data_IF_826058942526
#
_entry.id   IF_826058942526
#
_cell.length_a   1.000
_cell.length_b   1.000
_cell.length_c   1.000
_cell.angle_alpha   90.00
_cell.angle_beta   90.00
_cell.angle_gamma   90.00
#
_symmetry.space_group_name_H-M   'P 1'
#
loop_
_entity.id
_entity.type
_entity.pdbx_description
1 polymer ?
#
# COMPACT_ATOMS: atom_id res chain seq x y z
N UNK A 1 -29.67 18.36 -1.45
CA UNK A 1 -29.01 18.28 -2.04
C UNK A 1 -27.86 17.37 -1.60
N UNK A 2 -27.60 15.94 -1.36
CA UNK A 2 -26.92 15.49 -0.81
C UNK A 2 -25.38 15.53 -1.08
N UNK A 3 -24.47 16.47 -0.14
CA UNK A 3 -23.27 16.56 0.09
C UNK A 3 -22.29 15.20 -0.41
N UNK A 4 -21.59 15.08 -1.95
CA UNK A 4 -21.42 14.39 -2.18
C UNK A 4 -19.87 13.71 -1.22
N UNK A 5 -18.94 12.80 -0.93
CA UNK A 5 -18.42 12.86 0.01
C UNK A 5 -16.98 13.40 -0.90
N UNK A 6 -16.35 14.34 0.16
CA UNK A 6 -14.76 14.74 -0.29
C UNK A 6 -14.09 13.81 -0.19
N UNK A 7 -12.84 13.23 -1.08
CA UNK A 7 -11.73 12.93 -1.01
C UNK A 7 -10.80 13.69 -1.28
N UNK A 8 -10.55 14.69 -0.50
CA UNK A 8 -9.00 15.75 -0.34
C UNK A 8 -8.62 14.35 0.85
N UNK A 9 -7.21 14.80 1.06
CA UNK A 9 -6.73 14.06 2.12
C UNK A 9 -7.03 14.01 3.71
N UNK A 10 -7.37 15.78 3.92
CA UNK A 10 -7.82 15.84 5.10
C UNK A 10 -8.59 14.41 5.64
N UNK A 11 -10.11 14.57 4.48
CA UNK A 11 -11.23 14.34 4.79
C UNK A 11 -11.13 12.87 4.96
N UNK A 12 -10.31 12.06 4.19
CA UNK A 12 -9.94 10.34 3.58
C UNK A 12 -9.00 9.97 5.14
N UNK A 13 -8.01 10.88 6.01
CA UNK A 13 -7.21 11.06 7.48
C UNK A 13 -8.53 10.82 8.14
N UNK A 14 -9.22 11.84 8.05
CA UNK A 14 -10.13 11.54 9.34
C UNK A 14 -10.85 10.74 9.09
N UNK A 15 -12.03 10.03 7.91
CA UNK A 15 -12.78 9.06 7.91
C UNK A 15 -11.91 7.34 8.53
N UNK A 16 -10.12 7.73 7.70
CA UNK A 16 -9.21 6.19 8.20
C UNK A 16 -9.28 6.05 10.04
N UNK A 17 -8.94 7.23 10.61
CA UNK A 17 -9.11 7.03 12.06
C UNK A 17 -9.96 6.86 12.69
N UNK A 18 -11.13 6.46 12.15
CA UNK A 18 -12.58 6.05 12.97
C UNK A 18 -12.66 4.21 12.20
N UNK A 19 -11.70 4.08 11.34
CA UNK A 19 -11.25 2.22 10.83
C UNK A 19 -11.00 1.20 12.05
N UNK A 20 -11.63 0.59 12.42
CA UNK A 20 -11.14 -0.73 12.96
C UNK A 20 -10.19 -2.00 12.31
N UNK A 21 -9.45 -2.25 12.55
CA UNK A 21 -8.61 -3.17 11.52
C UNK A 21 -8.78 -4.75 12.48
N UNK A 22 -9.57 -4.56 13.53
CA UNK A 22 -9.70 -5.96 14.27
C UNK A 22 -8.09 -6.62 14.68
N UNK A 23 -8.71 -7.96 15.17
CA UNK A 23 -7.45 -8.57 15.56
C UNK A 23 -6.63 -9.15 14.59
N UNK A 24 -5.16 -9.42 14.26
CA UNK A 24 -4.83 -9.63 13.56
C UNK A 24 -4.97 -11.19 12.96
N UNK A 25 -5.21 -11.56 11.89
CA UNK A 25 -5.43 -13.53 11.49
C UNK A 25 -4.31 -13.98 11.89
N UNK A 26 -4.39 -14.51 13.36
CA UNK A 26 -3.55 -16.08 12.76
C UNK A 26 -3.57 -16.89 11.89
N UNK A 27 -2.94 -16.47 11.09
CA UNK A 27 -3.34 -17.96 9.95
C UNK A 27 -1.64 -18.51 10.31
N UNK A 28 -1.93 -19.73 9.35
CA UNK A 28 -0.86 -20.46 9.17
C UNK A 28 -0.16 -20.30 7.80
N UNK A 29 -0.98 -18.96 7.60
CA UNK A 29 -0.67 -18.66 5.93
C UNK A 29 0.47 -17.62 6.16
N UNK A 30 1.36 -17.81 5.09
CA UNK A 30 2.45 -16.66 4.96
C UNK A 30 2.13 -15.36 5.39
N UNK A 31 2.59 -14.16 5.82
CA UNK A 31 2.38 -12.78 6.13
C UNK A 31 3.10 -11.79 4.95
N UNK A 32 1.86 -10.97 4.78
CA UNK A 32 2.50 -9.64 3.75
C UNK A 32 2.06 -8.49 4.26
N UNK A 33 3.17 -7.26 4.06
CA UNK A 33 2.47 -5.95 3.93
C UNK A 33 2.73 -5.17 2.91
N UNK A 34 1.52 -3.72 2.78
CA UNK A 34 1.53 -2.96 1.86
C UNK A 34 1.34 -1.72 2.11
N UNK A 35 1.86 -0.97 1.17
CA UNK A 35 1.75 0.61 1.76
C UNK A 35 0.76 1.73 0.77
N UNK A 36 -0.17 1.50 1.38
CA UNK A 36 -1.21 2.30 0.20
C UNK A 36 -0.73 3.98 0.32
N UNK A 37 -0.48 4.73 -0.85
CA UNK A 37 0.19 5.80 -0.47
C UNK A 37 -0.63 7.10 -0.96
N UNK A 38 -0.83 7.53 -0.15
CA UNK A 38 -1.69 9.16 -0.29
C UNK A 38 -0.88 10.43 -0.70
N UNK A 39 -1.57 11.17 -1.50
CA UNK A 39 -1.06 12.46 -1.80
C UNK A 39 -2.20 13.67 -2.11
N UNK A 40 -1.75 14.52 -1.77
CA UNK A 40 -2.32 16.34 -2.63
C UNK A 40 -1.50 16.32 -3.71
N UNK A 41 -2.27 16.08 -4.69
CA UNK A 41 -1.86 16.55 -6.10
C UNK A 41 -1.05 17.93 -6.62
N UNK A 42 -0.45 18.16 -7.40
CA UNK A 42 0.04 19.57 -7.56
C UNK A 42 -1.07 20.32 -7.79
N UNK A 43 -1.74 20.07 -8.62
CA UNK A 43 -3.20 20.63 -8.91
C UNK A 43 -4.89 19.93 -8.48
N UNK A 44 -5.98 20.49 -7.89
CA UNK A 44 -6.58 20.44 -7.65
C UNK A 44 -7.15 19.54 -6.06
N UNK A 45 -7.80 19.39 -5.51
CA UNK A 45 -7.87 18.85 -3.84
C UNK A 45 -8.21 17.26 -3.70
N UNK A 46 -8.68 16.76 -4.80
CA UNK A 46 -8.89 15.56 -4.63
C UNK A 46 -6.72 14.43 -4.21
N UNK A 47 -7.38 13.72 -3.27
CA UNK A 47 -6.02 13.25 -3.06
C UNK A 47 -5.96 11.74 -4.17
N UNK A 48 -4.83 11.51 -4.41
CA UNK A 48 -4.46 10.64 -5.16
C UNK A 48 -3.86 9.37 -4.56
N UNK A 49 -3.90 8.08 -5.06
CA UNK A 49 -3.50 6.84 -4.19
C UNK A 49 -2.18 5.96 -5.63
N UNK A 50 -1.08 5.54 -5.03
CA UNK A 50 0.09 5.43 -5.50
C UNK A 50 -0.30 3.42 -6.35
N UNK A 51 0.09 3.40 -7.15
CA UNK A 51 0.46 1.55 -7.83
C UNK A 51 1.75 1.56 -8.46
N UNK A 52 2.04 0.60 -7.65
CA UNK A 52 2.84 -0.37 -8.90
C UNK A 52 2.34 -1.01 -10.18
N UNK A 53 3.13 -1.42 -11.27
CA UNK A 53 2.98 -2.54 -12.06
C UNK A 53 4.21 -3.40 -11.42
N UNK A 54 4.11 -4.57 -11.59
CA UNK A 54 4.78 -5.61 -10.94
C UNK A 54 5.64 -6.30 -12.35
N UNK A 55 6.93 -6.33 -12.21
CA UNK A 55 7.46 -6.81 -13.14
C UNK A 55 7.03 -8.19 -13.59
N UNK A 56 7.11 -8.67 -14.87
CA UNK A 56 6.78 -9.82 -15.07
C UNK A 56 8.16 -10.57 -14.93
N UNK A 57 8.07 -12.29 -14.27
CA UNK A 57 8.55 -12.99 -13.41
C UNK A 57 8.20 -14.11 -13.76
N UNK A 58 9.27 -14.97 -14.43
CA UNK A 58 9.08 -16.52 -14.24
C UNK A 58 8.49 -17.05 -12.72
N UNK A 59 7.59 -17.87 -12.65
CA UNK A 59 7.29 -18.40 -10.93
C UNK A 59 6.89 -17.08 -10.33
N UNK A 60 6.33 -16.28 -10.67
CA UNK A 60 5.58 -15.38 -9.60
C UNK A 60 4.08 -15.29 -10.41
N UNK A 61 3.13 -15.71 -9.69
CA UNK A 61 1.15 -15.58 -10.70
C UNK A 61 1.21 -14.35 -10.05
N UNK A 62 1.75 -13.22 -9.66
CA UNK A 62 1.16 -11.99 -9.69
C UNK A 62 2.40 -10.89 -10.45
N UNK A 63 2.98 -11.66 -11.51
CA UNK A 63 3.70 -10.72 -12.67
C UNK A 63 2.44 -10.28 -13.79
N UNK A 64 3.07 -8.89 -13.45
CA UNK A 64 2.42 -7.52 -14.42
C UNK A 64 0.85 -7.61 -13.72
N UNK A 65 0.74 -7.60 -12.69
CA UNK A 65 -0.13 -7.03 -12.03
C UNK A 65 -0.26 -5.17 -11.20
N UNK A 66 -1.00 -4.99 -11.47
CA UNK A 66 -0.68 -3.61 -10.06
C UNK A 66 -1.13 -3.88 -8.94
N UNK A 67 -0.56 -3.34 -8.10
CA UNK A 67 -0.82 -3.41 -6.61
C UNK A 67 -0.15 -2.31 -6.08
N UNK A 68 -0.37 -2.11 -4.54
CA UNK A 68 0.30 -1.54 -3.97
C UNK A 68 2.22 -2.04 -3.57
N UNK A 69 2.89 -0.93 -3.19
CA UNK A 69 4.47 -1.53 -2.79
C UNK A 69 4.32 -2.09 -1.68
N UNK A 70 4.98 -3.20 -1.32
CA UNK A 70 4.73 -4.25 -0.10
C UNK A 70 5.46 -5.39 -0.97
N UNK A 71 5.28 -6.82 -0.01
CA UNK A 71 5.55 -7.86 0.13
C UNK A 71 5.66 -8.44 1.53
N UNK A 72 6.09 -9.45 1.29
CA UNK A 72 6.13 -10.90 2.43
C UNK A 72 7.27 -10.22 3.48
N UNK A 73 6.66 -10.70 4.81
CA UNK A 73 7.13 -10.69 6.45
C UNK A 73 8.54 -11.21 5.81
N UNK A 74 9.87 -10.43 6.01
CA UNK A 74 11.04 -11.29 6.34
C UNK A 74 11.50 -11.01 7.62
N UNK A 75 11.99 -12.09 8.06
CA UNK A 75 12.49 -12.31 9.93
C UNK A 75 13.45 -11.17 10.50
N UNK A 76 13.75 -10.29 9.57
CA UNK A 76 14.81 -8.84 10.50
C UNK A 76 13.71 -7.76 10.38
N UNK A 77 12.41 -8.48 9.83
CA UNK A 77 11.05 -7.53 10.33
C UNK A 77 10.90 -7.10 11.68
N UNK A 78 11.00 -6.04 12.80
CA UNK A 78 9.95 -6.07 14.06
C UNK A 78 8.69 -6.32 13.72
N UNK A 79 7.58 -5.90 12.93
CA UNK A 79 6.85 -6.14 12.80
C UNK A 79 6.34 -5.82 11.17
N UNK A 80 4.62 -6.35 11.20
CA UNK A 80 4.53 -5.96 9.72
C UNK A 80 4.28 -4.68 8.91
N UNK A 81 4.35 -3.44 10.01
CA UNK A 81 4.58 -2.29 9.18
C UNK A 81 6.02 -1.78 9.06
N UNK A 82 7.14 -2.81 9.73
CA UNK A 82 8.36 -2.50 9.21
C UNK A 82 8.33 -3.28 7.79
N UNK A 83 7.68 -4.51 7.88
CA UNK A 83 7.95 -4.68 6.56
C UNK A 83 7.61 -3.93 4.85
N UNK A 84 6.27 -3.27 5.31
CA UNK A 84 5.40 -2.38 4.44
C UNK A 84 6.71 -1.11 4.18
N UNK A 85 7.23 -0.67 5.04
CA UNK A 85 7.89 0.30 4.98
C UNK A 85 9.69 0.04 4.22
N UNK A 86 10.02 -1.07 4.66
CA UNK A 86 11.42 -1.57 4.06
C UNK A 86 10.75 -2.51 2.55
N UNK A 87 9.55 -2.80 2.17
CA UNK A 87 9.50 -3.01 1.08
C UNK A 87 9.39 -1.78 -0.09
N UNK A 88 8.78 -0.62 0.52
CA UNK A 88 8.52 0.24 -0.34
C UNK A 88 9.82 1.13 -0.02
N UNK A 89 10.37 1.17 0.18
CA UNK A 89 11.70 1.42 0.09
C UNK A 89 12.95 0.94 -0.85
N UNK A 90 12.73 -0.26 -0.90
CA UNK A 90 12.97 -1.30 -1.70
C UNK A 90 12.97 -1.02 -3.00
N UNK A 91 11.50 -1.29 -3.38
CA UNK A 91 10.64 -1.19 -4.56
C UNK A 91 10.89 0.22 -5.32
N UNK A 92 10.48 1.27 -4.53
CA UNK A 92 10.31 2.97 -5.03
C UNK A 92 11.33 3.82 -4.96
N UNK A 93 11.84 3.77 -3.56
CA UNK A 93 13.01 4.41 -2.64
C UNK A 93 12.14 5.47 -2.35
N UNK A 94 11.04 4.86 -1.47
CA UNK A 94 10.41 6.09 -1.01
C UNK A 94 10.92 6.25 0.85
N UNK A 95 11.67 6.59 1.45
CA UNK A 95 11.72 6.39 2.64
C UNK A 95 10.17 7.04 3.48
N UNK A 96 9.56 5.93 3.81
CA UNK A 96 8.00 6.25 4.51
C UNK A 96 7.99 6.82 6.12
N UNK A 97 9.23 6.54 7.24
CA UNK A 97 10.12 6.94 8.29
C UNK A 97 10.21 8.56 8.08
N UNK A 98 10.73 9.04 6.72
CA UNK A 98 11.30 10.46 7.00
C UNK A 98 9.90 11.47 6.02
N UNK A 99 9.66 10.15 5.65
CA UNK A 99 8.62 11.45 3.94
C UNK A 99 7.03 11.42 3.95
N UNK A 100 6.54 10.62 4.91
CA UNK A 100 4.70 10.56 5.75
C UNK A 100 4.80 10.13 6.27
N UNK A 101 3.31 10.31 6.87
CA UNK A 101 2.78 9.64 8.44
C UNK A 101 1.69 8.99 7.78
N UNK A 102 2.03 7.52 9.05
CA UNK A 102 1.18 6.66 8.87
C UNK A 102 -0.27 7.00 9.32
N UNK A 103 -1.32 7.01 8.70
CA UNK A 103 -2.80 7.09 8.70
C UNK A 103 -3.47 6.28 9.93
N UNK A 104 -3.62 4.96 9.39
CA UNK A 104 -4.05 3.88 9.48
C UNK A 104 -3.69 2.42 8.84
N UNK A 105 -3.71 1.43 10.20
CA UNK A 105 -4.08 0.37 8.96
C UNK A 105 -5.40 -0.02 9.00
N UNK A 106 -5.45 -0.84 7.87
CA UNK A 106 -6.83 -1.52 7.18
C UNK A 106 -6.74 -3.41 8.04
N UNK A 107 -7.99 -3.41 8.05
CA UNK A 107 -7.91 -5.21 8.21
C UNK A 107 -7.38 -5.78 7.27
N UNK A 108 -6.93 -6.54 7.53
CA UNK A 108 -6.14 -8.40 7.26
C UNK A 108 -7.26 -8.93 5.77
N UNK A 109 -6.16 -8.79 5.06
CA UNK A 109 -6.75 -9.76 3.41
C UNK A 109 -6.22 -10.48 3.23
N UNK A 110 -7.04 -12.13 3.04
CA UNK A 110 -6.53 -13.44 2.41
C UNK A 110 -6.13 -13.25 1.08
N UNK A 111 -5.21 -12.91 0.43
CA UNK A 111 -5.27 -13.25 -0.89
C UNK A 111 -4.76 -14.79 -1.37
N UNK A 112 -5.74 -15.21 -2.23
CA UNK A 112 -5.37 -16.59 -2.50
C UNK A 112 -5.51 -16.90 -4.19
N UNK A 113 -4.59 -17.65 -4.45
CA UNK A 113 -4.68 -17.81 -5.88
C UNK A 113 -5.01 -19.57 -6.20
N UNK A 114 -6.28 -19.45 -6.29
CA UNK A 114 -6.96 -20.94 -6.16
C UNK A 114 -6.56 -21.69 -6.94
N UNK A 115 -6.00 -21.39 -8.07
CA UNK A 115 -5.39 -22.34 -9.48
C UNK A 115 -3.91 -23.05 -8.73
N UNK A 116 -3.25 -22.31 -7.71
CA UNK A 116 -2.27 -22.54 -7.85
C UNK A 116 -1.74 -23.02 -6.05
N UNK A 117 -3.10 -23.14 -5.62
CA UNK A 117 -2.92 -23.70 -4.14
C UNK A 117 -2.00 -22.56 -3.03
N UNK A 118 -1.68 -21.20 -3.38
CA UNK A 118 -0.87 -20.00 -2.95
C UNK A 118 -1.93 -19.50 -1.61
N UNK A 119 -1.57 -18.66 -0.50
CA UNK A 119 -2.13 -18.20 0.17
C UNK A 119 -1.46 -17.42 1.14
N UNK A 120 -1.84 -16.22 1.28
CA UNK A 120 -1.05 -15.23 1.75
C UNK A 120 -1.66 -13.64 2.35
N UNK A 121 -1.89 -13.80 3.44
CA UNK A 121 -2.43 -12.90 4.19
C UNK A 121 -1.96 -11.16 4.29
N UNK A 122 -2.53 -10.51 4.08
CA UNK A 122 -1.97 -9.06 3.32
C UNK A 122 -2.12 -8.11 4.76
N UNK A 123 -1.73 -7.52 5.18
CA UNK A 123 -1.62 -6.03 6.34
C UNK A 123 -1.92 -5.15 5.00
N UNK A 124 -2.57 -4.02 5.25
CA UNK A 124 -2.49 -3.01 4.28
C UNK A 124 -2.34 -1.27 5.72
N UNK A 125 -1.32 -0.91 5.05
CA UNK A 125 -0.99 0.49 6.43
C UNK A 125 -1.21 1.62 4.90
N UNK A 126 -1.85 2.38 6.09
CA UNK A 126 -2.40 3.35 4.69
C UNK A 126 -1.59 4.75 5.20
N UNK A 127 -0.50 5.73 3.96
CA UNK A 127 0.54 6.28 4.63
C UNK A 127 -0.07 8.23 3.90
N UNK A 128 0.05 9.25 4.54
CA UNK A 128 -0.21 10.45 3.62
C UNK A 128 1.10 10.64 3.38
N UNK A 129 1.98 11.39 1.84
CA UNK A 129 3.31 11.27 2.08
C UNK A 129 2.91 13.43 2.25
N UNK A 130 3.74 13.91 3.23
CA UNK A 130 3.86 14.96 3.45
C UNK A 130 4.48 15.98 2.68
N UNK A 131 4.72 15.46 1.51
CA UNK A 131 5.63 16.33 0.33
C UNK A 131 5.62 15.53 -0.83
N UNK A 132 5.46 16.41 -2.11
CA UNK A 132 6.02 15.78 -3.17
C UNK A 132 7.74 14.92 -3.04
N UNK A 133 7.14 13.62 -3.13
CA UNK A 133 8.23 13.01 -3.19
C UNK A 133 9.15 12.38 -4.36
N UNK A 134 10.13 12.32 -4.80
CA UNK A 134 10.69 11.23 -5.98
C UNK A 134 10.69 9.87 -5.37
N UNK A 135 10.67 8.96 -6.46
CA UNK A 135 10.89 8.17 -6.40
C UNK A 135 11.70 7.03 -7.54
N UNK A 136 12.27 6.25 -7.47
CA UNK A 136 13.37 5.50 -8.27
C UNK A 136 12.70 3.62 -8.65
N UNK A 137 11.89 3.42 -9.42
CA UNK A 137 11.47 2.19 -9.27
C UNK A 137 12.63 1.11 -9.47
N UNK A 138 12.84 0.28 -8.77
CA UNK A 138 13.62 -1.34 -9.10
C UNK A 138 13.29 -2.19 -10.17
N UNK A 139 14.55 -3.60 -9.69
CA UNK A 139 13.80 -4.26 -10.93
C UNK A 139 12.92 -4.64 -10.81
N UNK A 140 11.66 -4.90 -9.84
CA UNK A 140 11.06 -5.75 -9.23
C UNK A 140 9.65 -4.97 -9.78
N UNK A 141 9.56 -3.48 -10.39
CA UNK A 141 8.47 -2.70 -10.89
C UNK A 141 8.80 -2.04 -12.05
N UNK A 142 8.19 -2.76 -13.31
CA UNK A 142 7.90 -2.48 -14.59
C UNK A 142 7.53 -0.87 -14.40
N UNK A 143 6.50 -0.39 -13.71
CA UNK A 143 6.11 1.21 -13.63
C UNK A 143 5.18 1.64 -12.36
N UNK A 144 4.91 2.71 -12.89
CA UNK A 144 4.11 3.95 -11.61
C UNK A 144 2.86 4.47 -12.08
N UNK A 145 2.52 4.34 -10.39
CA UNK A 145 0.86 5.54 -11.69
C UNK A 145 0.44 5.75 -10.11
N UNK A 146 0.19 7.45 -9.97
CA UNK A 146 -0.99 8.42 -9.40
C UNK A 146 -1.94 8.41 -10.36
N UNK A 147 -2.68 8.16 -9.66
CA UNK A 147 -4.96 7.65 -9.77
C UNK A 147 -5.39 8.56 -8.74
N UNK A 148 -6.68 9.69 -9.23
CA UNK A 148 -7.11 10.14 -8.38
C UNK A 148 -8.17 9.15 -7.33
N UNK A 149 -8.55 9.25 -6.02
CA UNK A 149 -8.57 8.32 -5.44
C UNK A 149 -10.38 8.31 -5.57
N UNK A 150 -10.91 9.65 -5.92
CA UNK A 150 -12.54 9.05 -6.12
C UNK A 150 -12.87 8.99 -7.57
N UNK A 151 -14.13 8.99 -7.40
CA UNK A 151 -14.70 8.73 -9.07
C UNK A 151 -14.70 9.89 -10.14
#
# INVERSE_FOLDING_TARGET
>A
MAHLPSYDLAALAERLRRVDAGAHHEAELPRAAVAVLLRTPARGDEAEVFFIERAVRVGDPWSGHMAFPGGRRDAGDADLLATAVRETHEEVGIDLTRDATLLARLPDLPAVLKAAGIGIVVSPYVFALERDVAHAPNHEVAGTLWTPFGP
#
